data_IF_956007031920
#
_entry.id   IF_956007031920
#
_cell.length_a   1.000
_cell.length_b   1.000
_cell.length_c   1.000
_cell.angle_alpha   90.00
_cell.angle_beta   90.00
_cell.angle_gamma   90.00
#
_symmetry.space_group_name_H-M   'P 1'
#
loop_
_entity.id
_entity.type
_entity.pdbx_description
1 polymer ?
#
# COMPACT_ATOMS: atom_id res chain seq x y z
N UNK A 1 30.76 -9.76 -1.88
CA UNK A 1 30.22 -8.71 -1.75
C UNK A 1 29.07 -7.98 -3.39
N UNK A 2 29.45 -8.16 -4.86
CA UNK A 2 29.08 -7.86 -5.71
C UNK A 2 27.17 -8.60 -5.60
N UNK A 3 27.51 -9.81 -5.10
CA UNK A 3 25.66 -10.46 -4.83
C UNK A 3 24.86 -9.58 -3.90
N UNK A 4 25.45 -8.92 -2.96
CA UNK A 4 24.58 -8.41 -1.71
C UNK A 4 24.24 -7.34 -2.30
N UNK A 5 25.25 -6.70 -2.92
CA UNK A 5 24.82 -5.14 -3.44
C UNK A 5 23.64 -4.59 -4.65
N UNK A 6 23.90 -6.22 -5.38
CA UNK A 6 22.87 -6.22 -6.45
C UNK A 6 21.09 -6.61 -5.67
N UNK A 7 21.26 -7.83 -4.66
CA UNK A 7 20.21 -7.38 -3.89
C UNK A 7 19.78 -6.08 -2.80
N UNK A 8 20.73 -5.53 -2.57
CA UNK A 8 20.31 -4.07 -1.86
C UNK A 8 19.39 -3.54 -2.77
N UNK A 9 20.07 -3.28 -3.91
CA UNK A 9 19.64 -2.10 -5.14
C UNK A 9 18.54 -2.72 -6.04
N UNK A 10 17.68 -3.95 -5.99
CA UNK A 10 17.13 -4.39 -6.24
C UNK A 10 16.16 -4.35 -5.43
N UNK A 11 16.15 -4.50 -3.83
CA UNK A 11 15.04 -4.38 -3.35
C UNK A 11 14.62 -3.02 -2.52
N UNK A 12 15.48 -1.96 -2.95
CA UNK A 12 15.15 -0.57 -3.25
C UNK A 12 15.23 -0.02 -4.24
N UNK A 13 14.93 -0.30 -5.40
CA UNK A 13 14.36 0.21 -6.52
C UNK A 13 13.15 -0.24 -6.66
N UNK A 14 12.83 -1.47 -6.45
CA UNK A 14 11.29 -2.24 -6.28
C UNK A 14 10.49 -1.27 -5.43
N UNK A 15 11.28 -1.26 -4.33
CA UNK A 15 10.11 -0.49 -2.87
C UNK A 15 10.23 0.77 -3.14
N UNK A 16 10.73 1.75 -3.87
CA UNK A 16 10.74 3.24 -4.09
C UNK A 16 9.18 2.87 -5.21
N UNK A 17 9.40 2.07 -6.20
CA UNK A 17 8.20 1.73 -7.08
C UNK A 17 6.91 1.85 -6.40
N UNK A 18 6.99 0.57 -5.51
CA UNK A 18 6.17 0.24 -4.57
C UNK A 18 5.31 1.70 -3.90
N UNK A 19 6.44 2.10 -3.31
CA UNK A 19 5.88 3.92 -2.45
C UNK A 19 5.16 4.61 -3.05
N UNK A 20 6.16 4.89 -4.42
CA UNK A 20 5.44 5.55 -5.17
C UNK A 20 3.99 5.25 -5.67
N UNK A 21 4.00 4.32 -6.49
CA UNK A 21 2.60 3.58 -6.49
C UNK A 21 1.53 3.53 -5.50
N UNK A 22 1.80 3.59 -4.32
CA UNK A 22 0.70 3.40 -3.00
C UNK A 22 0.56 5.22 -2.71
N UNK A 23 1.43 6.15 -2.88
CA UNK A 23 1.27 7.07 -2.88
C UNK A 23 0.11 7.98 -3.68
N UNK A 24 0.41 7.43 -5.05
CA UNK A 24 -0.54 8.06 -6.81
C UNK A 24 -1.94 7.04 -6.36
N UNK A 25 -1.93 5.82 -6.17
CA UNK A 25 -3.23 4.97 -5.47
C UNK A 25 -3.96 5.94 -4.64
N UNK A 26 -3.14 6.28 -3.32
CA UNK A 26 -3.85 6.69 -2.24
C UNK A 26 -4.76 7.93 -2.85
N UNK A 27 -3.91 8.80 -3.21
CA UNK A 27 -4.37 10.39 -3.71
C UNK A 27 -5.70 9.86 -4.67
N UNK A 28 -5.53 9.10 -5.83
CA UNK A 28 -6.45 9.09 -6.36
C UNK A 28 -8.02 8.09 -6.03
N UNK A 29 -7.40 6.76 -5.59
CA UNK A 29 -8.86 6.16 -4.92
C UNK A 29 -9.33 6.57 -4.05
N UNK A 30 -8.69 6.94 -2.67
CA UNK A 30 -9.36 8.14 -1.33
C UNK A 30 -9.91 9.10 -1.83
N UNK A 31 -9.16 9.76 -2.90
CA UNK A 31 -9.82 11.17 -3.68
C UNK A 31 -11.05 11.11 -3.92
N UNK A 32 -11.18 10.22 -4.74
CA UNK A 32 -12.57 9.71 -5.59
C UNK A 32 -13.71 9.62 -4.57
N UNK A 33 -13.85 8.47 -3.61
CA UNK A 33 -14.17 8.21 -2.46
C UNK A 33 -14.60 9.46 -0.91
N UNK A 34 -13.29 10.23 -1.33
CA UNK A 34 -13.82 11.52 -0.27
C UNK A 34 -15.07 12.32 -0.19
N UNK A 35 -15.73 12.57 -0.76
CA UNK A 35 -16.98 13.10 -0.63
C UNK A 35 -18.33 12.02 -0.02
N UNK A 36 -17.57 10.57 -0.29
CA UNK A 36 -18.89 9.94 0.67
C UNK A 36 -18.07 9.66 2.14
N UNK A 37 -16.96 9.36 2.26
CA UNK A 37 -15.77 9.41 3.59
C UNK A 37 -15.89 10.41 4.58
N UNK A 38 -16.08 11.75 4.14
CA UNK A 38 -15.77 13.12 4.82
C UNK A 38 -17.14 13.70 5.00
N UNK A 39 -18.40 12.98 4.74
CA UNK A 39 -19.77 13.30 4.46
C UNK A 39 -20.22 13.02 6.41
N UNK A 40 -20.68 14.65 6.74
CA UNK A 40 -20.90 14.54 8.09
C UNK A 40 -21.95 13.51 8.89
N UNK A 41 -22.77 13.65 7.12
CA UNK A 41 -24.65 13.38 8.01
C UNK A 41 -24.23 11.45 8.01
N UNK A 42 -23.45 11.01 7.50
CA UNK A 42 -22.89 9.63 7.43
C UNK A 42 -21.62 8.87 8.03
N UNK A 43 -21.31 10.10 8.26
CA UNK A 43 -19.23 9.67 9.20
C UNK A 43 -19.71 9.81 10.51
N UNK A 44 -18.91 8.96 11.18
CA UNK A 44 -18.52 9.10 12.61
C UNK A 44 -17.83 10.16 12.81
N UNK A 45 -18.14 10.84 14.17
CA UNK A 45 -16.87 11.89 14.00
C UNK A 45 -15.84 11.52 14.44
N UNK A 46 -15.23 10.48 14.99
CA UNK A 46 -13.96 9.70 14.83
C UNK A 46 -13.46 9.66 13.56
N UNK A 47 -14.11 9.15 12.85
CA UNK A 47 -13.40 8.77 11.49
C UNK A 47 -13.62 9.69 10.63
N UNK A 48 -14.57 10.81 10.76
CA UNK A 48 -14.54 12.19 10.02
C UNK A 48 -13.10 13.11 10.53
N UNK A 49 -12.83 13.23 11.75
CA UNK A 49 -11.61 13.50 11.77
C UNK A 49 -10.00 13.13 11.62
N UNK A 50 -10.33 11.97 11.32
CA UNK A 50 -9.31 10.63 10.63
C UNK A 50 -9.01 11.44 8.95
N UNK A 51 -10.15 11.08 8.59
CA UNK A 51 -10.14 12.11 7.20
C UNK A 51 -10.00 12.99 6.63
N UNK A 52 -10.59 14.32 8.02
CA UNK A 52 -10.31 15.55 7.62
C UNK A 52 -8.89 16.15 8.24
N UNK A 53 -8.00 15.27 8.37
CA UNK A 53 -6.98 15.52 9.38
C UNK A 53 -6.64 16.40 10.26
N UNK A 54 -7.90 15.95 11.20
CA UNK A 54 -7.57 16.67 12.80
C UNK A 54 -7.38 15.58 13.78
N UNK A 55 -6.32 15.78 14.66
CA UNK A 55 -5.60 17.08 14.26
C UNK A 55 -4.16 16.66 13.51
N UNK A 56 -3.43 17.86 12.80
CA UNK A 56 -2.81 17.73 11.82
C UNK A 56 -1.78 16.62 11.50
N UNK A 57 -1.78 15.88 10.76
CA UNK A 57 -0.33 14.90 10.90
C UNK A 57 0.57 15.72 11.12
N UNK A 58 1.84 14.74 11.56
CA UNK A 58 3.05 15.04 11.87
C UNK A 58 3.75 15.38 10.47
N UNK A 59 3.15 14.56 8.94
CA UNK A 59 4.02 14.79 7.98
C UNK A 59 3.32 15.65 7.16
N UNK A 60 2.24 16.45 7.41
CA UNK A 60 1.89 17.86 6.86
C UNK A 60 2.86 19.25 7.53
N UNK A 61 3.47 18.55 8.41
CA UNK A 61 4.44 19.74 9.28
C UNK A 61 5.89 19.43 8.88
N UNK A 62 6.11 18.59 8.27
CA UNK A 62 7.69 17.80 8.84
C UNK A 62 7.39 16.90 7.17
N UNK A 63 6.99 17.53 5.80
CA UNK A 63 6.94 16.50 3.95
C UNK A 63 8.13 15.90 3.96
N UNK A 64 9.58 16.03 4.45
CA UNK A 64 10.40 14.97 4.73
C UNK A 64 9.95 13.48 5.18
N UNK A 65 9.18 13.30 6.88
CA UNK A 65 8.80 12.56 7.31
C UNK A 65 7.77 11.60 5.99
N UNK A 66 7.29 11.76 4.98
CA UNK A 66 6.56 11.38 4.22
C UNK A 66 7.18 10.51 3.80
N UNK A 67 8.27 11.41 2.93
CA UNK A 67 9.34 10.75 1.85
C UNK A 67 9.99 9.14 2.44
N UNK A 68 10.40 9.61 4.16
CA UNK A 68 11.05 9.00 4.86
C UNK A 68 9.95 7.27 4.60
N UNK A 69 8.81 7.87 5.37
CA UNK A 69 7.95 6.85 5.55
C UNK A 69 7.91 5.88 4.34
N UNK A 70 7.47 6.17 3.04
CA UNK A 70 7.28 5.92 1.76
C UNK A 70 8.77 4.87 1.29
N UNK A 71 9.65 5.19 1.31
CA UNK A 71 10.57 4.50 1.13
C UNK A 71 10.88 3.54 2.65
N UNK A 72 10.79 3.74 3.42
CA UNK A 72 10.66 2.60 4.37
C UNK A 72 9.11 1.24 4.17
N UNK A 73 8.12 2.11 4.28
CA UNK A 73 6.91 0.89 3.76
C UNK A 73 7.32 0.48 2.36
N UNK A 74 8.06 0.55 1.28
CA UNK A 74 8.47 0.20 0.23
C UNK A 74 9.04 -0.85 0.30
N UNK A 75 10.18 -0.49 1.09
CA UNK A 75 11.18 -1.74 1.60
C UNK A 75 11.21 -2.53 1.77
N UNK A 76 9.88 -2.77 2.93
CA UNK A 76 9.32 -4.17 3.23
C UNK A 76 8.00 -4.39 2.63
N UNK A 77 7.77 -3.60 1.82
CA UNK A 77 6.54 -4.52 0.50
C UNK A 77 7.72 -5.43 -0.01
N UNK A 78 8.59 -4.81 -0.57
CA UNK A 78 9.17 -5.48 -1.56
C UNK A 78 10.40 -6.85 -0.70
N UNK A 79 10.42 -6.52 0.07
CA UNK A 79 11.00 -7.83 0.84
C UNK A 79 10.30 -8.92 1.03
N UNK A 80 9.25 -8.41 1.53
CA UNK A 80 7.98 -9.75 1.14
C UNK A 80 7.65 -10.26 0.09
N UNK A 81 7.34 -9.27 -0.98
CA UNK A 81 7.44 -9.81 -2.27
C UNK A 81 8.04 -10.41 -2.50
N UNK A 82 9.72 -10.30 -2.25
CA UNK A 82 11.00 -10.93 -2.68
C UNK A 82 10.98 -12.30 -2.00
N UNK A 83 10.51 -11.92 -0.95
CA UNK A 83 10.41 -13.67 0.41
C UNK A 83 9.59 -14.83 -0.38
N UNK A 84 8.14 -13.91 -0.77
CA UNK A 84 7.21 -14.88 -1.68
C UNK A 84 7.29 -15.61 -2.84
N UNK A 85 8.01 -14.68 -3.63
CA UNK A 85 8.48 -14.69 -5.29
C UNK A 85 9.76 -15.86 -5.30
N UNK A 86 10.59 -15.54 -4.26
CA UNK A 86 11.68 -17.02 -4.58
C UNK A 86 11.71 -18.35 -4.39
N UNK A 87 9.87 -18.65 -3.58
CA UNK A 87 9.92 -19.92 -3.46
C UNK A 87 8.72 -20.37 -4.75
N UNK A 88 8.39 -19.32 -5.22
CA UNK A 88 7.36 -19.87 -5.79
C UNK A 88 7.28 -18.88 -8.02
N UNK A 89 7.39 -19.80 -8.49
CA UNK A 89 7.95 -19.59 -9.91
C UNK A 89 6.43 -19.26 -11.26
N UNK A 90 5.17 -18.57 -11.04
CA UNK A 90 4.29 -18.45 -11.77
C UNK A 90 5.26 -17.02 -12.68
N UNK A 91 3.96 -16.79 -13.57
CA UNK A 91 4.17 -15.36 -14.32
C UNK A 91 3.71 -14.36 -13.44
N UNK A 92 4.72 -13.70 -13.76
CA UNK A 92 4.84 -12.29 -12.69
C UNK A 92 3.45 -11.23 -12.13
N UNK A 93 1.99 -11.49 -12.88
CA UNK A 93 0.91 -10.80 -13.00
C UNK A 93 0.68 -12.09 -11.69
N UNK A 94 0.43 -13.32 -11.72
CA UNK A 94 0.14 -14.39 -10.67
C UNK A 94 0.95 -13.93 -9.30
N UNK A 95 2.20 -13.76 -9.32
CA UNK A 95 2.95 -13.05 -8.27
C UNK A 95 2.55 -11.98 -7.20
N UNK A 96 1.77 -11.08 -8.55
CA UNK A 96 1.38 -9.68 -8.08
C UNK A 96 -0.14 -9.70 -7.49
N UNK A 97 -0.62 -10.99 -7.92
CA UNK A 97 -1.81 -11.12 -7.21
C UNK A 97 -2.13 -12.05 -6.17
N UNK A 98 -1.27 -13.07 -5.67
CA UNK A 98 -0.91 -13.79 -4.72
C UNK A 98 -0.20 -12.61 -3.95
N UNK A 99 0.83 -11.47 -3.79
CA UNK A 99 1.61 -10.64 -2.97
C UNK A 99 -0.13 -9.14 -2.15
N UNK A 100 -0.54 -9.07 -3.57
CA UNK A 100 -1.73 -8.62 -2.86
C UNK A 100 -2.82 -8.96 -2.21
N UNK A 101 -3.49 -10.14 -2.29
CA UNK A 101 -4.30 -11.09 -1.55
C UNK A 101 -3.43 -10.86 0.02
N UNK A 102 -2.48 -11.64 -0.19
CA UNK A 102 -1.30 -11.58 1.05
C UNK A 102 -1.59 -10.33 2.01
N UNK A 103 -1.05 -9.41 1.19
CA UNK A 103 -1.25 -7.80 1.61
C UNK A 103 -2.26 -7.26 2.57
N UNK A 104 -3.64 -7.96 1.37
CA UNK A 104 -5.06 -7.13 2.04
C UNK A 104 -5.46 -7.80 2.90
N UNK A 105 -4.77 -9.16 3.18
CA UNK A 105 -5.51 -10.51 4.20
C UNK A 105 -4.89 -9.80 5.52
N UNK A 106 -3.72 -9.41 5.67
CA UNK A 106 -3.48 -9.34 7.06
C UNK A 106 -3.44 -7.70 7.27
N UNK A 107 -3.00 -7.05 6.34
CA UNK A 107 -3.44 -5.90 6.69
C UNK A 107 -4.76 -4.65 6.83
N UNK A 108 -5.60 -5.16 5.92
CA UNK A 108 -7.44 -4.70 5.92
C UNK A 108 -8.24 -5.24 6.77
N UNK A 109 -7.89 -6.28 7.33
CA UNK A 109 -9.26 -6.89 8.07
C UNK A 109 -9.65 -6.51 9.73
N UNK A 110 -8.12 -6.12 9.74
CA UNK A 110 -7.93 -5.61 11.40
C UNK A 110 -7.75 -4.01 11.35
N UNK A 111 -7.01 -3.43 10.62
CA UNK A 111 -7.01 -1.92 10.45
C UNK A 111 -8.03 -1.31 9.89
N UNK A 112 -8.61 -1.75 8.57
CA UNK A 112 -9.70 -1.16 7.70
C UNK A 112 -10.81 -1.27 8.01
N UNK A 113 -11.16 -2.73 8.88
CA UNK A 113 -12.26 -3.44 9.39
C UNK A 113 -13.10 -3.08 10.57
N UNK A 114 -11.64 -4.14 11.60
CA UNK A 114 -12.44 -3.94 12.85
C UNK A 114 -12.19 -2.55 13.51
N UNK A 115 -11.30 -2.04 13.32
CA UNK A 115 -10.98 -0.20 14.00
C UNK A 115 -12.05 0.36 13.88
N UNK A 116 -12.16 0.60 12.35
CA UNK A 116 -12.90 1.43 11.82
C UNK A 116 -14.88 1.37 12.49
N UNK A 117 -14.97 0.30 12.63
CA UNK A 117 -15.69 -0.75 12.36
C UNK A 117 -16.39 -0.59 13.65
N UNK A 118 -15.70 -1.30 14.54
CA UNK A 118 -16.14 -1.74 16.41
C UNK A 118 -15.52 -0.08 17.23
N UNK A 119 -14.17 0.68 16.84
CA UNK A 119 -13.61 1.67 17.85
C UNK A 119 -14.01 2.53 17.32
N UNK A 120 -13.80 3.36 16.09
CA UNK A 120 -14.27 4.22 15.70
C UNK A 120 -15.91 4.48 15.07
N UNK A 121 -16.77 3.51 15.28
CA UNK A 121 -18.01 3.59 15.26
C UNK A 121 -18.14 4.33 13.69
N UNK A 122 -17.98 3.91 12.90
CA UNK A 122 -18.16 4.12 10.96
C UNK A 122 -19.10 3.14 10.88
N UNK A 123 -19.90 4.00 10.01
CA UNK A 123 -21.25 2.80 9.77
C UNK A 123 -20.49 1.77 8.53
N UNK A 124 -21.40 0.65 8.08
CA UNK A 124 -20.99 -0.33 7.77
C UNK A 124 -20.57 0.04 5.82
N UNK A 125 -21.72 0.69 5.44
CA UNK A 125 -21.51 0.96 4.28
C UNK A 125 -20.17 1.36 3.93
N UNK A 126 -19.46 2.83 4.74
CA UNK A 126 -18.49 3.45 4.36
C UNK A 126 -17.28 2.36 4.67
N UNK A 127 -16.96 1.99 5.80
CA UNK A 127 -16.11 0.36 6.31
C UNK A 127 -16.01 -0.14 4.93
N UNK A 128 -17.43 -0.56 3.97
CA UNK A 128 -16.71 -1.36 2.89
C UNK A 128 -16.32 -0.37 1.64
N UNK A 129 -16.75 0.79 1.66
CA UNK A 129 -16.50 2.11 0.64
C UNK A 129 -14.76 1.94 0.69
N UNK A 130 -13.97 1.80 2.49
CA UNK A 130 -12.79 2.05 2.74
C UNK A 130 -12.27 0.73 2.21
N UNK A 131 -12.75 -1.13 2.32
CA UNK A 131 -12.16 -2.14 2.26
C UNK A 131 -12.09 -2.55 0.57
N UNK A 132 -12.80 -1.43 -0.23
CA UNK A 132 -12.88 -1.18 -1.28
C UNK A 132 -11.90 -0.26 -2.11
N UNK A 133 -11.64 0.74 -1.43
CA UNK A 133 -10.14 1.34 -1.58
C UNK A 133 -9.25 0.92 -1.11
N UNK A 134 -8.77 0.45 -0.30
CA UNK A 134 -7.53 -0.16 0.48
C UNK A 134 -7.56 -1.81 -0.93
N UNK A 135 -8.30 -2.50 -1.10
CA UNK A 135 -8.45 -3.20 -2.53
C UNK A 135 -7.47 -2.83 -3.40
N UNK A 136 -8.04 -1.61 -4.34
CA UNK A 136 -7.27 -1.52 -5.25
C UNK A 136 -5.78 -0.02 -5.08
N UNK A 137 -5.74 0.27 -3.89
CA UNK A 137 -4.95 0.73 -3.34
C UNK A 137 -3.43 -0.86 -3.42
N UNK A 138 -3.83 -1.33 -3.17
CA UNK A 138 -2.34 -2.36 -2.85
C UNK A 138 -2.88 -3.39 -3.90
N UNK A 139 -3.55 -3.44 -4.84
CA UNK A 139 -3.33 -4.20 -6.07
C UNK A 139 -2.69 -3.46 -7.08
N UNK A 140 -2.84 -1.82 -7.37
CA UNK A 140 -2.03 -1.13 -8.00
C UNK A 140 -0.46 -0.98 -7.09
N UNK A 141 0.00 -1.22 -5.96
CA UNK A 141 0.96 -1.67 -5.44
C UNK A 141 1.56 -2.86 -5.55
N UNK A 142 1.21 -3.85 -5.60
CA UNK A 142 1.22 -5.26 -6.08
C UNK A 142 1.69 -5.44 -7.25
N UNK A 143 1.19 -5.11 -8.51
CA UNK A 143 1.45 -4.84 -10.02
C UNK A 143 2.61 -4.03 -10.16
N UNK A 144 2.77 -2.80 -9.61
CA UNK A 144 4.02 -1.58 -9.45
C UNK A 144 4.98 -2.16 -9.18
N UNK A 145 5.49 -3.20 -8.11
CA UNK A 145 6.20 -4.25 -7.45
C UNK A 145 6.53 -4.88 -8.42
N UNK A 146 5.66 -6.35 -8.98
CA UNK A 146 5.84 -7.38 -9.89
C UNK A 146 6.53 -6.64 -11.37
N UNK A 147 5.93 -5.63 -11.74
CA UNK A 147 6.85 -5.19 -13.06
C UNK A 147 7.89 -4.95 -12.70
N UNK A 148 8.27 -3.97 -11.58
CA UNK A 148 9.62 -3.44 -11.74
C UNK A 148 10.73 -4.80 -11.31
N UNK A 149 10.47 -5.52 -10.50
CA UNK A 149 10.72 -6.65 -10.15
C UNK A 149 11.08 -7.52 -11.65
N UNK A 150 10.05 -7.71 -12.33
CA UNK A 150 10.46 -8.29 -13.70
C UNK A 150 11.09 -7.19 -14.91
N UNK A 151 10.92 -6.13 -14.71
CA UNK A 151 11.79 -5.68 -15.52
C UNK A 151 13.86 -5.28 -14.84
N UNK A 152 13.66 -5.28 -13.67
CA UNK A 152 14.99 -5.47 -13.21
C UNK A 152 15.73 -6.88 -13.12
N UNK A 153 14.86 -7.44 -13.16
CA UNK A 153 15.60 -9.14 -13.37
C UNK A 153 16.15 -9.40 -14.93
N UNK A 154 15.19 -8.70 -16.10
CA UNK A 154 15.35 -8.89 -17.47
C UNK A 154 17.03 -8.21 -17.66
N UNK A 155 17.06 -7.12 -16.41
CA UNK A 155 17.89 -5.75 -17.37
C UNK A 155 19.52 -6.58 -16.91
N UNK A 156 19.50 -7.60 -15.66
CA UNK A 156 20.37 -7.90 -14.90
C UNK A 156 21.29 -9.55 -15.32
N UNK A 157 20.23 -9.55 -16.34
CA UNK A 157 20.34 -11.22 -16.94
C UNK A 157 20.22 -12.49 -16.03
N UNK A 158 19.33 -12.07 -14.93
CA UNK A 158 19.41 -12.70 -13.78
C UNK A 158 17.48 -13.68 -13.92
N UNK A 159 16.67 -13.50 -15.18
CA UNK A 159 15.68 -14.34 -15.71
C UNK A 159 16.20 -15.62 -16.06
#
# INVERSE_FOLDING_TARGET
MKRVLGTISHVVAVGLAGGIAWRLAMRLIFGAAQIMLTNPSWQSVKMLNAFTLSPVPRTSRQPELLWIGLVVIGVFWASIYRFLSVRWDPPWWRKALAFWLVSWTLMVPWFEFYLPWNVMLEPFPLVAVELFCWAGVLLVVAFAIAAVDRIYMRISGAA
#
